data_IF_749764156007
#
_entry.id   IF_749764156007
#
_cell.length_a   1.000
_cell.length_b   1.000
_cell.length_c   1.000
_cell.angle_alpha   90.00
_cell.angle_beta   90.00
_cell.angle_gamma   90.00
#
_symmetry.space_group_name_H-M   'P 1'
#
loop_
_entity.id
_entity.type
_entity.pdbx_description
1 polymer ?
#
# COMPACT_ATOMS: atom_id res chain seq x y z
N UNK A 1 -12.87 5.74 -13.00
CA UNK A 1 -12.09 6.27 -13.26
C UNK A 1 -11.13 5.18 -14.53
N UNK A 2 -10.43 5.33 -15.36
CA UNK A 2 -9.63 4.09 -15.83
C UNK A 2 -8.16 4.19 -14.91
N UNK A 3 -7.53 2.70 -15.14
CA UNK A 3 -6.69 2.18 -14.57
C UNK A 3 -5.36 3.33 -14.73
N UNK A 4 -5.21 3.37 -16.15
CA UNK A 4 -4.66 4.68 -16.44
C UNK A 4 -3.92 6.07 -15.65
N UNK A 5 -5.28 6.39 -15.34
CA UNK A 5 -5.73 7.61 -14.35
C UNK A 5 -5.13 7.08 -13.15
N UNK A 6 -5.37 6.13 -12.74
CA UNK A 6 -4.81 5.73 -11.24
C UNK A 6 -3.90 5.64 -11.24
N UNK A 7 -2.78 5.38 -11.85
CA UNK A 7 -1.45 4.85 -11.81
C UNK A 7 -0.59 6.01 -11.82
N UNK A 8 -1.39 7.34 -13.19
CA UNK A 8 -1.09 8.93 -12.73
C UNK A 8 -1.32 9.47 -11.69
N UNK A 9 -1.79 9.47 -11.28
CA UNK A 9 -1.89 9.77 -9.73
C UNK A 9 -1.46 9.37 -8.93
N UNK A 10 -1.54 7.99 -8.95
CA UNK A 10 -0.45 7.04 -7.91
C UNK A 10 1.07 7.93 -7.51
N UNK A 11 1.37 8.48 -8.71
CA UNK A 11 3.14 9.32 -8.62
C UNK A 11 3.09 10.27 -7.56
N UNK A 12 1.58 11.21 -7.13
CA UNK A 12 1.42 12.30 -6.69
C UNK A 12 0.76 12.06 -5.22
N UNK A 13 0.41 10.69 -5.30
CA UNK A 13 -0.02 10.31 -3.70
C UNK A 13 1.24 10.42 -2.90
N UNK A 14 1.48 11.26 -1.31
CA UNK A 14 2.44 11.01 -0.15
C UNK A 14 2.20 9.97 0.81
N UNK A 15 3.10 9.27 1.11
CA UNK A 15 3.17 8.24 1.94
C UNK A 15 2.46 8.29 3.12
N UNK A 16 1.36 7.59 3.25
CA UNK A 16 0.73 7.72 4.93
C UNK A 16 0.44 6.40 5.85
N UNK A 17 1.19 5.32 5.51
CA UNK A 17 1.32 4.37 5.96
C UNK A 17 2.46 3.74 6.09
N UNK A 18 3.55 3.53 7.50
CA UNK A 18 4.71 3.19 7.29
C UNK A 18 4.78 1.63 7.59
N UNK A 19 4.69 0.47 6.87
CA UNK A 19 4.69 -0.90 7.65
C UNK A 19 6.23 -1.48 8.02
N UNK A 20 6.30 -1.29 9.22
CA UNK A 20 7.58 -1.61 10.18
C UNK A 20 7.80 -2.97 10.44
N UNK A 21 8.53 -3.09 11.92
CA UNK A 21 9.19 -4.33 12.49
C UNK A 21 7.71 -5.07 12.96
N UNK A 22 6.42 -4.91 13.20
CA UNK A 22 5.86 -5.46 13.47
C UNK A 22 4.76 -5.46 12.49
N UNK A 23 5.39 -5.69 11.05
CA UNK A 23 4.53 -6.29 9.57
C UNK A 23 3.77 -5.90 9.31
N UNK A 24 2.29 -6.92 8.58
CA UNK A 24 1.42 -6.18 8.30
C UNK A 24 0.04 -5.57 9.53
N UNK A 25 -0.10 -6.66 10.21
CA UNK A 25 -0.94 -6.57 11.23
C UNK A 25 -1.28 -5.47 11.59
N UNK A 26 -0.31 -4.47 12.00
CA UNK A 26 -0.58 -3.39 12.95
C UNK A 26 -1.19 -2.55 12.21
N UNK A 27 -0.94 -2.65 10.40
CA UNK A 27 -1.57 -1.59 9.78
C UNK A 27 -2.70 -1.89 9.24
N UNK A 28 -3.36 -2.87 8.94
CA UNK A 28 -4.14 -3.19 8.24
C UNK A 28 -5.21 -2.38 8.15
N UNK A 29 -6.00 -2.19 9.41
CA UNK A 29 -7.13 -1.41 10.30
C UNK A 29 -6.65 -0.15 10.03
N UNK A 30 -5.24 0.36 9.56
CA UNK A 30 -5.26 1.90 9.24
C UNK A 30 -5.58 2.20 8.05
N UNK A 31 -5.01 1.03 7.38
CA UNK A 31 -4.99 1.24 5.73
C UNK A 31 -6.35 1.19 5.73
N UNK A 32 -7.08 0.04 5.73
CA UNK A 32 -8.68 0.19 5.58
C UNK A 32 -9.10 0.81 5.68
N UNK A 33 -8.93 2.17 6.74
CA UNK A 33 -9.45 3.54 6.99
C UNK A 33 -9.60 4.20 6.17
N UNK A 34 -8.42 4.59 5.94
CA UNK A 34 -7.73 5.77 5.60
C UNK A 34 -8.57 5.20 3.93
N UNK A 35 -8.56 4.02 3.44
CA UNK A 35 -9.21 3.74 1.83
C UNK A 35 -11.05 4.17 2.24
N UNK A 36 -11.21 4.08 3.13
CA UNK A 36 -13.00 4.31 2.93
C UNK A 36 -12.79 6.00 2.66
N UNK A 37 -12.13 6.90 3.04
CA UNK A 37 -12.54 8.25 2.81
C UNK A 37 -11.38 8.68 1.12
N UNK A 38 -10.89 7.93 1.21
CA UNK A 38 -9.19 8.11 -0.09
C UNK A 38 -9.47 7.33 -1.15
N UNK A 39 -9.80 7.57 -2.58
CA UNK A 39 -9.33 7.24 -3.46
C UNK A 39 -7.97 5.81 -3.57
N UNK A 40 -6.73 6.57 -3.01
CA UNK A 40 -5.50 5.98 -3.02
C UNK A 40 -5.14 6.39 -1.77
N UNK A 41 -4.21 5.33 -1.08
CA UNK A 41 -3.43 5.24 -0.38
C UNK A 41 -2.23 4.75 -0.51
N UNK A 42 -1.14 5.23 0.23
CA UNK A 42 0.57 4.91 -0.34
C UNK A 42 1.00 4.56 0.95
N UNK A 43 1.47 3.26 1.01
CA UNK A 43 2.35 2.07 1.95
C UNK A 43 3.43 2.32 1.77
N UNK A 44 4.43 2.63 2.69
CA UNK A 44 6.09 2.30 2.54
C UNK A 44 6.91 1.54 3.37
N UNK A 45 7.37 0.27 2.84
CA UNK A 45 7.52 -0.72 3.51
C UNK A 45 9.28 -0.54 4.14
N UNK A 46 9.25 -0.34 5.33
CA UNK A 46 10.44 -0.09 6.15
C UNK A 46 11.25 -1.60 5.52
N UNK A 47 12.44 -1.48 5.73
CA UNK A 47 13.85 -2.14 5.88
C UNK A 47 13.30 -3.35 6.89
N UNK A 48 12.63 -3.34 8.22
CA UNK A 48 12.21 -3.83 8.85
C UNK A 48 11.25 -4.94 9.01
N UNK A 49 10.47 -4.40 7.78
CA UNK A 49 9.51 -5.20 7.30
C UNK A 49 10.17 -6.21 6.58
N UNK A 50 10.77 -5.88 5.36
CA UNK A 50 10.84 -6.25 4.26
C UNK A 50 11.96 -7.96 4.00
N UNK A 51 12.29 -7.98 5.81
CA UNK A 51 13.46 -9.08 5.67
C UNK A 51 13.07 -10.63 5.31
N UNK A 52 13.55 -11.07 4.45
CA UNK A 52 13.06 -12.15 3.93
C UNK A 52 11.95 -12.45 3.17
N UNK A 53 11.62 -10.91 2.38
CA UNK A 53 10.53 -11.00 1.42
C UNK A 53 10.53 -9.74 0.40
N UNK A 54 10.18 -9.35 -0.36
CA UNK A 54 10.06 -8.15 -1.47
C UNK A 54 8.45 -7.13 -1.11
N UNK A 55 8.68 -6.24 -1.46
CA UNK A 55 7.29 -5.31 -1.29
C UNK A 55 6.22 -5.51 -2.09
N UNK A 56 6.20 -6.07 -3.44
CA UNK A 56 5.48 -6.30 -4.32
C UNK A 56 5.06 -7.57 -3.53
N UNK A 57 5.52 -8.74 -2.73
CA UNK A 57 4.96 -9.57 -1.95
C UNK A 57 4.10 -9.08 -0.87
N UNK A 58 4.48 -8.16 -0.04
CA UNK A 58 4.07 -7.92 1.16
C UNK A 58 3.01 -6.76 0.49
N UNK A 59 2.94 -6.24 -0.05
CA UNK A 59 1.89 -5.52 -0.77
C UNK A 59 0.78 -5.70 -1.19
N UNK A 60 0.51 -7.50 -2.29
CA UNK A 60 -0.25 -8.07 -2.56
C UNK A 60 -0.99 -8.80 -1.31
N UNK A 61 -0.50 -9.41 -0.36
CA UNK A 61 -0.72 -9.42 0.96
C UNK A 61 -1.68 -8.77 1.65
N UNK A 62 -1.37 -7.48 1.87
CA UNK A 62 -1.61 -6.10 2.26
C UNK A 62 -3.41 -5.95 1.93
N UNK A 63 -3.22 -6.04 0.32
CA UNK A 63 -4.17 -5.38 -0.43
C UNK A 63 -5.16 -7.00 -0.07
N UNK A 64 -4.71 -7.77 -0.30
CA UNK A 64 -5.61 -9.06 -0.08
C UNK A 64 -6.40 -8.62 1.32
N UNK A 65 -5.60 -8.60 2.51
CA UNK A 65 -6.01 -8.06 3.90
C UNK A 65 -7.55 -6.87 3.72
N UNK A 66 -7.18 -6.16 3.07
CA UNK A 66 -7.90 -4.45 3.34
C UNK A 66 -8.85 -5.08 1.93
N UNK A 67 -9.09 -6.03 1.12
CA UNK A 67 -10.43 -6.28 0.21
C UNK A 67 -9.87 -4.92 -1.25
N UNK A 68 -8.72 -4.84 -1.17
CA UNK A 68 -8.15 -3.69 -1.81
C UNK A 68 -7.59 -4.20 -3.19
N UNK A 69 -6.52 -3.52 -4.15
CA UNK A 69 -5.74 -3.52 -5.30
C UNK A 69 -4.82 -2.82 -5.22
N UNK A 70 -3.63 -3.67 -5.47
CA UNK A 70 -2.30 -2.68 -5.67
C UNK A 70 -2.36 -1.78 -7.08
N UNK A 71 -1.84 -0.72 -6.76
CA UNK A 71 -2.26 -0.01 -8.43
C UNK A 71 -0.64 0.42 -8.66
N UNK A 72 -0.09 0.51 -8.06
CA UNK A 72 1.50 0.36 -8.21
C UNK A 72 3.07 0.13 -7.53
N UNK A 73 3.84 -0.24 -7.45
CA UNK A 73 4.90 -0.61 -6.81
C UNK A 73 5.89 0.28 -7.19
N UNK A 74 6.72 0.59 -6.17
CA UNK A 74 8.10 1.66 -6.86
C UNK A 74 8.91 1.73 -5.85
N UNK A 75 9.86 1.16 -5.72
CA UNK A 75 11.31 1.29 -4.82
C UNK A 75 10.51 0.55 -3.52
N UNK A 76 9.98 0.99 -2.39
CA UNK A 76 9.72 0.21 -1.10
C UNK A 76 8.41 1.10 -1.02
N UNK A 77 7.74 1.61 -2.06
CA UNK A 77 6.36 1.69 -2.11
C UNK A 77 5.10 1.43 -2.63
N UNK A 78 4.11 1.27 -2.29
CA UNK A 78 3.11 0.52 -2.80
C UNK A 78 1.68 1.39 -2.65
N UNK A 79 0.97 2.41 -3.90
CA UNK A 79 -0.51 2.30 -3.74
C UNK A 79 -1.39 1.30 -4.16
N UNK A 80 -2.28 2.01 -3.39
CA UNK A 80 -3.85 0.91 -3.14
C UNK A 80 -4.73 1.57 -3.34
N UNK A 81 -5.70 1.00 -4.00
CA UNK A 81 -7.27 1.31 -4.53
C UNK A 81 -8.23 0.32 -4.00
N UNK A 82 -9.19 0.47 -3.27
CA UNK A 82 -9.91 -0.44 -3.13
C UNK A 82 -11.51 -0.42 -3.68
#
# INVERSE_FOLDING_TARGET
MSEKDLRQRAHDVEVTVWVGKGGLDPVVEELSDQLQERDLVKAKFLRAARGGTTTEELAEELAERVSGEVIETRGHTAVFHR
#
